data_IF_862638079383
#
_entry.id   IF_862638079383
#
_cell.length_a   1.000
_cell.length_b   1.000
_cell.length_c   1.000
_cell.angle_alpha   90.00
_cell.angle_beta   90.00
_cell.angle_gamma   90.00
#
_symmetry.space_group_name_H-M   'P 1'
#
loop_
_entity.id
_entity.type
_entity.pdbx_description
1 polymer ?
#
# COMPACT_ATOMS: atom_id res chain seq x y z
N UNK A 1 -1.08 -3.52 13.77
CA UNK A 1 -1.94 -3.62 12.28
C UNK A 1 -1.11 -3.37 11.72
N UNK A 2 -0.74 -3.56 10.15
CA UNK A 2 -0.07 -3.41 9.18
C UNK A 2 -0.74 -2.14 8.67
N UNK A 3 -0.07 -1.01 8.19
CA UNK A 3 -0.57 -0.04 7.12
C UNK A 3 -0.89 -0.49 5.32
N UNK A 4 -0.74 -1.89 5.34
CA UNK A 4 -0.85 -2.11 3.88
C UNK A 4 -1.64 -3.36 4.09
N UNK A 5 -2.14 -3.58 3.43
CA UNK A 5 -3.08 -5.28 3.73
C UNK A 5 -2.67 -6.31 2.73
N UNK A 6 -1.07 -6.53 2.39
CA UNK A 6 -0.37 -6.73 1.56
C UNK A 6 -0.43 -8.74 2.14
N UNK A 7 0.21 -8.11 3.24
CA UNK A 7 -0.01 -9.70 3.87
C UNK A 7 -1.39 -10.22 4.07
N UNK A 8 -2.79 -9.97 3.95
CA UNK A 8 -4.06 -10.14 3.91
C UNK A 8 -4.21 -10.81 2.80
N UNK A 9 -3.83 -10.08 1.64
CA UNK A 9 -3.79 -10.86 0.10
C UNK A 9 -3.25 -11.96 -0.06
N UNK A 10 -2.33 -11.49 0.35
CA UNK A 10 -1.12 -12.93 0.15
C UNK A 10 -1.28 -14.25 0.98
N UNK A 11 -1.95 -14.63 2.13
CA UNK A 11 -2.70 -15.30 3.04
C UNK A 11 -3.67 -15.78 2.47
N UNK A 12 -4.82 -15.36 1.66
CA UNK A 12 -5.58 -15.74 1.27
C UNK A 12 -5.12 -16.93 -0.06
N UNK A 13 -4.01 -16.61 -0.26
CA UNK A 13 -3.10 -17.74 -1.78
C UNK A 13 -2.95 -18.75 -1.14
N UNK A 14 -3.19 -20.21 -1.74
CA UNK A 14 -2.37 -21.54 -1.13
C UNK A 14 -1.25 -21.51 -0.52
N UNK A 15 -0.65 -22.75 -0.24
CA UNK A 15 0.93 -22.67 -0.26
C UNK A 15 1.25 -22.55 -1.35
N UNK A 16 1.37 -22.91 -2.44
CA UNK A 16 2.10 -22.79 -3.80
C UNK A 16 2.36 -21.74 -4.25
N UNK A 17 0.90 -20.64 -4.00
CA UNK A 17 0.79 -19.56 -5.13
C UNK A 17 1.46 -18.49 -4.04
N UNK A 18 1.77 -18.56 -3.05
CA UNK A 18 1.92 -17.96 -1.69
C UNK A 18 3.51 -18.19 -2.06
N UNK A 19 3.73 -19.03 -1.89
CA UNK A 19 5.48 -19.69 -2.72
C UNK A 19 6.02 -18.42 -3.92
N UNK A 20 4.86 -19.12 -4.75
CA UNK A 20 5.40 -18.21 -6.04
C UNK A 20 5.48 -16.56 -5.88
N UNK A 21 4.10 -15.79 -5.55
CA UNK A 21 3.97 -14.64 -5.22
C UNK A 21 5.10 -13.51 -4.75
N UNK A 22 5.56 -14.62 -3.13
CA UNK A 22 6.95 -14.20 -2.90
C UNK A 22 7.93 -14.10 -3.40
N UNK A 23 8.05 -14.74 -4.78
CA UNK A 23 9.20 -14.62 -5.58
C UNK A 23 9.13 -13.52 -7.08
N UNK A 24 7.85 -13.49 -7.42
CA UNK A 24 7.44 -12.93 -8.43
C UNK A 24 7.05 -11.46 -8.61
N UNK A 25 6.60 -11.05 -7.24
CA UNK A 25 6.44 -9.65 -6.86
C UNK A 25 7.31 -8.89 -6.69
N UNK A 26 8.62 -9.12 -5.78
CA UNK A 26 9.99 -8.44 -5.78
C UNK A 26 10.21 -8.41 -7.14
N UNK A 27 10.21 -8.87 -8.09
CA UNK A 27 10.71 -8.91 -9.77
C UNK A 27 9.94 -7.91 -10.31
N UNK A 28 8.85 -8.21 -10.30
CA UNK A 28 7.73 -7.21 -10.97
C UNK A 28 7.51 -5.82 -10.65
N UNK A 29 8.52 -5.75 -9.27
CA UNK A 29 8.59 -4.50 -8.94
C UNK A 29 9.57 -3.91 -9.13
N UNK A 30 10.88 -4.64 -9.57
CA UNK A 30 11.78 -4.35 -9.29
C UNK A 30 12.43 -3.84 -8.39
N UNK A 31 12.30 -4.23 -7.12
CA UNK A 31 12.72 -4.35 -5.76
C UNK A 31 13.48 -5.63 -5.33
N UNK A 32 14.24 -5.69 -4.23
CA UNK A 32 14.87 -6.98 -3.32
C UNK A 32 13.66 -7.33 -2.77
N UNK A 33 14.10 -8.77 -2.76
CA UNK A 33 12.92 -9.51 -1.47
C UNK A 33 12.88 -8.68 0.10
N UNK A 34 14.00 -8.20 0.48
CA UNK A 34 14.16 -7.51 1.55
C UNK A 34 13.04 -6.55 1.41
N UNK A 35 13.52 -5.79 0.68
CA UNK A 35 12.17 -4.13 0.68
C UNK A 35 11.06 -5.06 0.49
N UNK A 36 10.81 -6.12 0.13
CA UNK A 36 8.97 -6.63 -0.42
C UNK A 36 8.86 -6.82 1.44
N UNK A 37 9.77 -7.78 1.83
CA UNK A 37 9.31 -8.22 3.26
C UNK A 37 9.14 -6.72 3.89
N UNK A 38 9.83 -5.62 4.03
CA UNK A 38 9.71 -4.38 4.81
C UNK A 38 8.41 -3.92 4.19
N UNK A 39 8.30 -3.82 3.07
CA UNK A 39 7.10 -3.28 2.93
C UNK A 39 5.73 -3.87 3.08
N UNK A 40 5.51 -5.04 3.12
CA UNK A 40 4.26 -6.16 4.19
C UNK A 40 4.41 -6.03 5.36
N UNK A 41 5.20 -5.42 6.10
CA UNK A 41 5.30 -5.42 7.38
C UNK A 41 5.43 -4.28 8.08
N UNK A 42 5.20 -3.09 7.56
CA UNK A 42 5.16 -1.88 7.80
C UNK A 42 4.33 -1.68 8.54
N UNK A 43 4.19 -1.00 10.03
CA UNK A 43 3.18 -0.19 10.83
C UNK A 43 2.16 0.92 10.39
N UNK A 44 0.94 0.73 10.81
CA UNK A 44 -0.18 1.84 10.63
C UNK A 44 0.84 3.01 11.15
N UNK A 45 1.20 3.09 12.09
CA UNK A 45 1.60 3.93 12.87
C UNK A 45 3.24 4.56 12.45
N UNK A 46 3.99 3.75 11.68
CA UNK A 46 5.03 4.08 11.10
C UNK A 46 5.10 5.28 10.28
N UNK A 47 6.00 6.37 10.03
CA UNK A 47 6.37 7.44 9.44
C UNK A 47 6.74 6.83 7.92
N UNK A 48 7.54 5.58 7.97
CA UNK A 48 8.55 5.29 6.96
C UNK A 48 7.01 4.61 5.79
N UNK A 49 6.96 4.72 4.59
CA UNK A 49 5.83 4.38 3.63
C UNK A 49 6.19 3.86 2.20
N UNK A 50 5.41 3.08 1.54
CA UNK A 50 5.83 2.82 -0.12
C UNK A 50 5.85 3.71 -0.78
N UNK A 51 6.46 3.87 -1.77
CA UNK A 51 6.48 5.15 -3.22
C UNK A 51 4.98 4.42 -3.79
N UNK A 52 4.16 5.71 -3.88
CA UNK A 52 3.01 5.34 -4.57
C UNK A 52 2.92 4.40 -5.84
N UNK A 53 3.85 5.01 -6.33
CA UNK A 53 4.21 3.90 -7.90
C UNK A 53 4.12 2.44 -7.55
N UNK A 54 4.37 2.38 -6.75
CA UNK A 54 4.68 0.44 -6.14
C UNK A 54 3.30 -0.13 -5.77
N UNK A 55 2.92 0.96 -4.97
CA UNK A 55 1.28 0.66 -4.61
C UNK A 55 0.53 0.67 -5.29
N UNK A 56 0.41 1.29 -6.52
CA UNK A 56 -0.54 1.24 -7.88
C UNK A 56 -0.28 -0.11 -8.44
N UNK A 57 1.17 -0.76 -8.46
CA UNK A 57 1.47 -1.55 -9.10
C UNK A 57 0.53 -3.13 -8.31
N UNK A 58 1.01 -2.77 -6.92
CA UNK A 58 0.94 -4.06 -5.80
C UNK A 58 -0.90 -3.98 -6.07
N UNK A 59 -1.56 -3.06 -5.83
CA UNK A 59 -3.03 -2.76 -6.56
C UNK A 59 -3.59 -3.40 -7.57
N UNK A 60 -2.59 -3.53 -9.00
CA UNK A 60 -3.28 -4.15 -10.20
C UNK A 60 -2.56 -5.76 -10.00
N UNK A 61 -1.68 -5.88 -9.31
CA UNK A 61 -0.78 -7.36 -9.13
C UNK A 61 -2.40 -8.29 -8.21
N UNK A 62 -3.59 -7.57 -6.90
CA UNK A 62 -3.78 -8.06 -6.29
C UNK A 62 -5.79 -8.19 -6.49
N UNK A 63 -5.25 -7.43 -8.07
CA UNK A 63 -6.69 -6.64 -8.58
C UNK A 63 -7.37 -6.14 -7.79
N UNK A 64 -6.94 -5.18 -7.03
CA UNK A 64 -8.13 -4.05 -6.36
C UNK A 64 -7.98 -2.64 -6.28
N UNK A 65 -9.19 -2.01 -6.21
CA UNK A 65 -9.22 -0.93 -6.68
C UNK A 65 -8.24 0.22 -5.70
N UNK A 66 -8.14 1.66 -6.35
CA UNK A 66 -7.21 2.39 -6.05
C UNK A 66 -7.56 2.65 -4.54
N UNK A 67 -6.23 3.14 -3.82
CA UNK A 67 -6.88 2.76 -2.33
C UNK A 67 -7.20 1.75 -1.12
N UNK A 68 -8.13 0.36 -2.21
CA UNK A 68 -8.21 -0.81 -1.50
C UNK A 68 -6.92 -1.25 -0.46
N UNK A 69 -5.44 -1.10 -0.65
CA UNK A 69 -4.61 -2.00 -0.40
C UNK A 69 -4.40 -1.09 0.94
N UNK A 70 -4.72 -0.01 0.97
CA UNK A 70 -4.30 0.76 2.82
C UNK A 70 -5.27 0.44 3.58
N UNK A 71 -4.81 0.24 4.94
CA UNK A 71 -5.57 0.03 5.92
C UNK A 71 -5.68 1.50 6.88
N UNK A 72 -5.93 2.61 6.24
CA UNK A 72 -5.93 3.66 6.89
C UNK A 72 -6.83 4.83 5.93
N UNK A 73 -7.01 5.53 6.34
CA UNK A 73 -8.19 6.44 5.46
C UNK A 73 -7.35 8.14 5.40
N UNK A 74 -6.80 8.51 4.53
CA UNK A 74 -6.65 10.43 4.15
C UNK A 74 -7.04 10.55 4.37
N UNK A 75 -7.65 11.74 5.01
CA UNK A 75 -8.32 13.03 5.43
C UNK A 75 -7.80 14.02 4.89
N UNK A 76 -8.72 14.83 4.11
CA UNK A 76 -7.96 16.00 4.05
C UNK A 76 -9.59 17.37 3.55
N UNK A 77 -9.70 18.43 3.79
CA UNK A 77 -10.15 19.20 3.27
C UNK A 77 -9.56 19.55 1.56
N UNK A 78 -10.71 19.62 0.89
CA UNK A 78 -10.03 20.49 -0.82
C UNK A 78 -9.40 21.54 -0.74
N UNK A 79 -8.71 22.01 -1.65
CA UNK A 79 -7.89 23.63 -1.97
C UNK A 79 -8.77 24.65 -1.71
N UNK A 80 -10.11 24.59 -2.39
CA UNK A 80 -10.90 25.96 -2.39
C UNK A 80 -11.46 25.85 -0.68
N UNK A 81 -11.84 24.78 -0.29
CA UNK A 81 -12.22 24.74 0.92
C UNK A 81 -11.29 25.61 2.15
N UNK A 82 -9.87 24.96 1.93
CA UNK A 82 -8.85 25.70 2.73
C UNK A 82 -8.65 27.42 2.32
N UNK A 83 -8.54 27.27 1.14
CA UNK A 83 -8.66 29.05 0.81
C UNK A 83 -9.79 29.58 1.04
N UNK A 84 -10.84 29.81 1.28
CA UNK A 84 -12.27 30.08 2.07
C UNK A 84 -12.14 30.43 3.33
N UNK A 85 -11.61 29.19 4.13
CA UNK A 85 -11.31 29.20 5.13
C UNK A 85 -10.45 30.29 5.94
N UNK A 86 -9.28 30.29 5.40
CA UNK A 86 -7.91 31.30 5.49
C UNK A 86 -8.71 32.71 5.28
N UNK A 87 -9.55 32.98 4.37
CA UNK A 87 -10.10 34.77 3.83
C UNK A 87 -11.06 34.91 4.90
N UNK A 88 -11.79 34.12 5.70
CA UNK A 88 -12.38 34.31 6.86
C UNK A 88 -12.30 35.01 8.38
N UNK A 89 -10.48 34.78 8.42
CA UNK A 89 -10.36 35.49 9.22
C UNK A 89 -9.66 36.89 9.26
#
# INVERSE_FOLDING_TARGET
>A
MDKYKINEYLYRLNVVEYSAARKIIPKVLDISLNTFHNYRNIKIDSETDIPYGIIRKLEILFDVKRGDLENFQLKGKDLKTLIYSEKGK
#
